data_IF_218343426901
#
_entry.id   IF_218343426901
#
_cell.length_a   1.000
_cell.length_b   1.000
_cell.length_c   1.000
_cell.angle_alpha   90.00
_cell.angle_beta   90.00
_cell.angle_gamma   90.00
#
_symmetry.space_group_name_H-M   'P 1'
#
loop_
_entity.id
_entity.type
_entity.pdbx_description
1 polymer ?
#
# COMPACT_ATOMS: atom_id res chain seq x y z
N UNK A 1 -6.38 19.58 -7.09
CA UNK A 1 -6.75 19.18 -7.28
C UNK A 1 -6.84 19.19 -5.57
N UNK A 2 -7.05 18.13 -5.12
CA UNK A 2 -6.94 18.28 -4.01
C UNK A 2 -6.68 17.57 -3.51
N UNK A 3 -5.88 18.13 -2.94
CA UNK A 3 -5.05 17.89 -2.68
C UNK A 3 -4.87 17.29 -1.07
N UNK A 4 -4.65 16.66 -0.72
CA UNK A 4 -4.58 15.89 1.04
C UNK A 4 -5.43 14.94 1.08
N UNK A 5 -6.24 14.45 -0.64
CA UNK A 5 -6.94 13.28 -0.38
C UNK A 5 -6.23 11.84 -0.90
N UNK A 6 -6.74 11.44 0.26
CA UNK A 6 -5.50 9.50 -0.14
C UNK A 6 -6.92 9.14 -0.81
N UNK A 7 -6.21 8.41 -2.18
CA UNK A 7 -6.64 7.50 -3.00
C UNK A 7 -6.06 6.01 -2.75
N UNK A 8 -6.65 5.35 -3.73
CA UNK A 8 -6.01 3.78 -3.43
C UNK A 8 -4.92 3.73 -4.07
N UNK A 9 -4.69 4.63 -5.27
CA UNK A 9 -3.59 4.32 -6.32
C UNK A 9 -2.20 5.47 -5.46
N UNK A 10 -2.83 6.54 -4.94
CA UNK A 10 -1.65 7.12 -3.62
C UNK A 10 -1.24 6.41 -3.23
N UNK A 11 -2.26 5.67 -2.17
CA UNK A 11 -1.90 4.85 -0.91
C UNK A 11 -0.60 3.73 -2.01
N UNK A 12 -1.03 3.06 -2.89
CA UNK A 12 -0.22 2.17 -3.21
C UNK A 12 1.13 2.91 -3.33
N UNK A 13 1.27 3.95 -4.50
CA UNK A 13 2.73 4.55 -4.74
C UNK A 13 3.26 4.80 -3.32
N UNK A 14 2.43 5.06 -2.46
CA UNK A 14 3.28 5.62 -1.31
C UNK A 14 3.94 4.17 -0.86
N UNK A 15 3.31 3.16 -0.45
CA UNK A 15 3.56 1.70 -0.34
C UNK A 15 5.11 1.74 -0.82
N UNK A 16 5.17 1.66 -2.41
CA UNK A 16 6.09 1.07 -3.55
C UNK A 16 7.40 1.76 -3.14
N UNK A 17 7.15 3.32 -2.47
CA UNK A 17 7.92 4.10 -2.32
C UNK A 17 8.88 3.80 -1.47
N UNK A 18 8.03 3.83 -0.16
CA UNK A 18 8.42 3.55 1.01
C UNK A 18 9.36 2.31 1.28
N UNK A 19 8.98 1.62 0.52
CA UNK A 19 9.34 0.07 0.78
C UNK A 19 10.73 0.23 -0.32
N UNK A 20 10.70 0.83 -1.29
CA UNK A 20 11.81 1.09 -2.06
C UNK A 20 13.29 2.27 -0.73
N UNK A 21 12.44 2.58 -0.09
CA UNK A 21 13.38 3.50 0.74
C UNK A 21 13.50 2.49 2.35
N UNK A 22 13.04 1.42 2.21
CA UNK A 22 12.99 0.83 3.28
C UNK A 22 12.67 1.45 4.31
N UNK A 23 11.96 1.99 4.56
CA UNK A 23 11.24 2.35 5.38
C UNK A 23 9.97 1.74 6.26
N UNK A 24 9.78 0.37 6.90
CA UNK A 24 8.90 0.06 7.03
C UNK A 24 7.70 0.17 8.11
N UNK A 25 7.79 1.22 8.44
CA UNK A 25 7.07 1.61 9.34
C UNK A 25 5.79 2.87 8.61
N UNK A 26 6.24 3.27 7.19
CA UNK A 26 5.89 3.93 6.80
C UNK A 26 4.89 3.41 5.47
N UNK A 27 5.62 2.44 5.25
CA UNK A 27 4.62 2.09 4.23
C UNK A 27 4.18 0.90 4.87
N UNK A 28 4.18 0.44 5.83
CA UNK A 28 2.96 -0.36 6.68
C UNK A 28 1.82 0.44 7.07
N UNK A 29 1.83 1.45 7.61
CA UNK A 29 0.64 2.53 7.47
C UNK A 29 0.15 2.94 6.29
N UNK A 30 0.62 3.37 5.55
CA UNK A 30 0.04 3.09 4.25
C UNK A 30 -0.59 2.43 3.78
N UNK A 31 -0.34 0.60 4.17
CA UNK A 31 -0.60 -0.37 3.82
C UNK A 31 -1.93 -0.31 4.51
N UNK A 32 -1.75 -0.27 5.65
CA UNK A 32 -3.38 0.05 6.13
C UNK A 32 -4.25 0.33 5.93
N UNK A 33 -3.85 1.96 5.84
CA UNK A 33 -4.82 2.94 5.27
C UNK A 33 -5.62 2.51 3.72
N UNK A 34 -4.65 1.90 3.26
CA UNK A 34 -5.24 1.26 1.57
C UNK A 34 -5.96 0.23 2.14
N UNK A 35 -5.71 -0.36 2.55
CA UNK A 35 -6.91 -1.58 2.99
C UNK A 35 -7.81 -1.40 4.03
N UNK A 36 -7.85 -0.57 5.05
CA UNK A 36 -9.02 0.16 5.54
C UNK A 36 -9.89 0.93 4.77
N UNK A 37 -9.57 1.77 4.34
CA UNK A 37 -10.46 2.87 3.48
C UNK A 37 -11.00 2.67 1.82
N UNK A 38 -9.78 1.29 1.30
CA UNK A 38 -10.35 0.87 0.09
C UNK A 38 -9.91 -0.89 -0.08
N UNK A 39 -10.91 -1.14 0.71
CA UNK A 39 -10.69 -2.58 0.64
C UNK A 39 -10.92 -3.39 -1.06
N UNK A 40 -11.71 -2.80 -1.81
CA UNK A 40 -12.37 -3.34 -2.82
C UNK A 40 -11.27 -2.74 -4.08
N UNK A 41 -10.38 -1.73 -4.03
CA UNK A 41 -9.75 -1.64 -4.93
C UNK A 41 -8.88 -2.27 -5.82
N UNK A 42 -8.48 -2.76 -7.05
CA UNK A 42 -7.63 -3.04 -7.53
C UNK A 42 -5.92 -2.91 -6.40
N UNK A 43 -5.81 -2.04 -6.18
CA UNK A 43 -4.24 -1.62 -5.26
C UNK A 43 -4.74 -2.49 -4.44
N UNK A 44 -5.93 -2.75 -3.55
CA UNK A 44 -6.01 -3.33 -1.95
C UNK A 44 -5.36 -4.83 -2.44
N UNK A 45 -6.12 -5.52 -3.76
CA UNK A 45 -6.01 -6.73 -4.28
C UNK A 45 -4.60 -6.75 -4.26
N UNK A 46 -3.74 -6.00 -5.25
CA UNK A 46 -2.35 -6.04 -5.07
C UNK A 46 -1.75 -6.07 -4.47
N UNK A 47 -1.55 -5.61 -3.57
CA UNK A 47 -1.08 -5.29 -1.87
C UNK A 47 -1.13 -6.07 -1.46
N UNK A 48 -2.55 -6.98 -1.08
CA UNK A 48 -2.69 -8.27 -0.77
C UNK A 48 -1.62 -9.67 -1.19
N UNK A 49 -1.80 -9.24 -2.45
CA UNK A 49 -1.20 -10.34 -3.51
C UNK A 49 0.30 -9.79 -2.86
N UNK A 50 1.02 -8.77 -3.00
CA UNK A 50 2.25 -8.56 -2.93
C UNK A 50 2.64 -8.97 -1.58
N UNK A 51 1.59 -9.06 -0.51
CA UNK A 51 2.27 -9.50 0.82
C UNK A 51 2.27 -11.06 1.56
N UNK A 52 1.21 -11.51 0.55
CA UNK A 52 1.27 -12.88 0.43
C UNK A 52 2.46 -13.54 0.00
N UNK A 53 3.38 -12.86 -1.20
CA UNK A 53 3.80 -13.29 -1.86
C UNK A 53 5.62 -13.34 -1.23
N UNK A 54 5.72 -11.94 -0.53
CA UNK A 54 6.53 -11.42 -0.27
C UNK A 54 6.58 -12.54 1.52
N UNK A 55 5.71 -12.96 1.71
CA UNK A 55 5.63 -13.58 2.91
C UNK A 55 5.81 -15.38 2.69
N UNK A 56 5.56 -15.68 1.55
CA UNK A 56 5.69 -17.03 1.51
C UNK A 56 7.28 -17.31 0.42
N UNK A 57 8.03 -16.27 0.15
CA UNK A 57 9.22 -16.04 -0.86
C UNK A 57 10.34 -16.26 0.72
N UNK A 58 11.43 -16.77 0.33
CA UNK A 58 11.97 -17.11 1.56
C UNK A 58 13.40 -17.22 0.84
#
# INVERSE_FOLDING_TARGET
>A
QEDGQDTAESLWLGIRTEYALDDHQAWGNYAIKLRHNFPESPQAAELQKWEYERRSAK
#
